data_IF_366232831238
#
_entry.id   IF_366232831238
#
_cell.length_a   1.000
_cell.length_b   1.000
_cell.length_c   1.000
_cell.angle_alpha   90.00
_cell.angle_beta   90.00
_cell.angle_gamma   90.00
#
_symmetry.space_group_name_H-M   'P 1'
#
loop_
_entity.id
_entity.type
_entity.pdbx_description
1 polymer ?
#
# COMPACT_ATOMS: atom_id res chain seq x y z
N UNK A 1 -11.66 13.02 -7.22
CA UNK A 1 -9.83 14.31 -6.53
C UNK A 1 -9.36 13.51 -5.48
N UNK A 2 -8.33 13.18 -5.76
CA UNK A 2 -7.42 12.42 -4.52
C UNK A 2 -6.53 13.69 -3.62
N UNK A 3 -6.71 13.24 -2.47
CA UNK A 3 -6.36 14.46 -1.25
C UNK A 3 -5.42 13.42 -0.47
N UNK A 4 -4.24 13.85 -0.59
CA UNK A 4 -3.47 13.39 0.86
C UNK A 4 -3.50 13.75 1.87
N UNK A 5 -3.41 12.79 2.59
CA UNK A 5 -4.10 12.93 4.16
C UNK A 5 -2.86 12.97 4.66
N UNK A 6 -2.45 14.12 6.33
CA UNK A 6 -1.37 13.88 6.80
C UNK A 6 0.39 14.03 6.29
N UNK A 7 1.28 13.83 6.67
CA UNK A 7 2.30 13.83 6.39
C UNK A 7 3.41 12.42 6.00
N UNK A 8 4.38 13.08 5.48
CA UNK A 8 5.15 11.42 5.33
C UNK A 8 5.56 10.75 6.45
N UNK A 9 5.60 9.80 6.58
CA UNK A 9 6.19 9.17 7.87
C UNK A 9 7.78 8.68 7.08
N UNK A 10 8.64 8.68 7.60
CA UNK A 10 9.71 8.48 7.52
C UNK A 10 10.02 6.92 8.36
N UNK A 11 10.39 5.99 7.96
CA UNK A 11 10.58 4.63 9.01
C UNK A 11 12.17 4.75 8.87
N UNK A 12 12.52 3.99 9.76
CA UNK A 12 13.80 4.01 10.37
C UNK A 12 14.19 2.43 10.74
N UNK A 13 13.10 1.35 11.63
CA UNK A 13 13.14 0.65 11.57
C UNK A 13 12.67 -0.23 10.86
N UNK A 14 13.07 -1.92 10.81
CA UNK A 14 13.18 -2.88 10.20
C UNK A 14 11.72 -3.21 10.02
N UNK A 15 10.71 -2.63 10.80
CA UNK A 15 9.40 -3.14 10.54
C UNK A 15 8.33 -1.78 11.20
N UNK A 16 7.33 -1.33 10.78
CA UNK A 16 6.31 -0.25 11.03
C UNK A 16 4.90 -0.78 11.15
N UNK A 17 4.39 -0.76 12.32
CA UNK A 17 2.56 -1.08 12.03
C UNK A 17 2.13 0.23 11.85
N UNK A 18 1.40 0.08 10.76
CA UNK A 18 0.46 1.15 9.98
C UNK A 18 -1.49 0.65 10.39
N UNK A 19 -1.83 1.21 11.86
CA UNK A 19 -2.98 1.33 12.13
C UNK A 19 -3.98 2.28 12.02
N UNK A 20 -5.30 1.93 12.96
CA UNK A 20 -6.30 2.91 12.74
C UNK A 20 -6.52 4.13 14.15
N UNK A 21 -6.53 3.37 15.59
CA UNK A 21 -6.69 3.81 16.94
C UNK A 21 -6.47 2.08 17.90
N UNK A 22 -5.31 2.42 18.10
CA UNK A 22 -4.86 0.97 18.72
C UNK A 22 -4.29 1.74 20.06
N UNK A 23 -4.76 1.83 21.40
CA UNK A 23 -4.10 2.17 22.55
C UNK A 23 -2.62 1.10 22.42
N UNK A 24 -1.32 2.05 22.83
CA UNK A 24 0.15 1.93 22.64
C UNK A 24 0.45 0.86 21.61
N UNK A 25 -0.30 1.38 20.47
CA UNK A 25 0.39 0.71 19.00
C UNK A 25 1.79 1.64 18.64
N UNK A 26 2.76 1.09 18.63
CA UNK A 26 4.16 1.67 18.00
C UNK A 26 3.71 1.48 16.56
N UNK A 27 4.19 2.65 15.97
CA UNK A 27 3.98 3.04 14.22
C UNK A 27 3.16 3.93 13.99
N UNK A 28 2.50 3.90 12.78
CA UNK A 28 1.83 5.15 12.21
C UNK A 28 0.36 5.03 12.62
N UNK A 29 -0.41 6.18 13.20
CA UNK A 29 -1.27 5.82 13.28
C UNK A 29 -2.47 6.74 12.19
N UNK A 30 -3.74 6.25 11.64
CA UNK A 30 -4.00 6.80 10.48
C UNK A 30 -5.11 7.90 11.20
N UNK A 31 -5.63 7.45 12.15
CA UNK A 31 -6.30 8.38 12.96
C UNK A 31 -6.00 9.79 13.23
N UNK A 32 -4.61 10.05 13.56
CA UNK A 32 -4.07 10.89 14.39
C UNK A 32 -3.65 12.02 12.72
N UNK A 33 -3.41 10.98 11.74
CA UNK A 33 -3.30 11.74 10.47
C UNK A 33 -4.41 12.80 9.64
N UNK A 34 -5.57 12.17 10.46
CA UNK A 34 -7.09 11.86 9.58
C UNK A 34 -7.82 13.69 10.59
N UNK A 35 -6.71 13.74 11.72
CA UNK A 35 -7.38 15.26 12.39
C UNK A 35 -6.86 16.34 11.77
N UNK A 36 -6.10 16.21 10.65
CA UNK A 36 -5.32 17.00 9.85
C UNK A 36 -6.85 17.54 9.07
N UNK A 37 -8.01 16.81 8.90
CA UNK A 37 -8.87 16.74 7.73
C UNK A 37 -10.28 16.79 8.15
N UNK A 38 -10.80 18.43 8.39
CA UNK A 38 -11.92 18.63 8.92
C UNK A 38 -13.15 18.19 7.62
N UNK A 39 -13.10 17.63 6.47
CA UNK A 39 -13.97 17.51 5.74
C UNK A 39 -14.29 15.75 5.41
N UNK A 40 -13.76 14.53 5.90
CA UNK A 40 -13.94 13.17 5.55
C UNK A 40 -15.58 13.08 5.21
N UNK A 41 -15.70 12.50 4.39
CA UNK A 41 -17.41 11.51 3.86
C UNK A 41 -17.71 10.25 4.98
N UNK A 42 -18.86 10.24 5.24
CA UNK A 42 -19.12 9.10 5.91
C UNK A 42 -18.51 7.74 5.38
N UNK A 43 -18.56 7.69 3.68
CA UNK A 43 -17.51 6.08 3.50
C UNK A 43 -16.25 6.04 4.07
N UNK A 44 -15.25 7.61 4.00
CA UNK A 44 -14.08 7.49 4.12
C UNK A 44 -13.99 7.35 6.00
N UNK A 45 -14.66 7.63 6.87
CA UNK A 45 -15.21 7.47 8.15
C UNK A 45 -15.26 6.04 8.32
N UNK A 46 -16.20 5.38 8.00
CA UNK A 46 -16.66 4.24 7.68
C UNK A 46 -15.45 3.30 7.89
N UNK A 47 -14.73 3.31 6.67
CA UNK A 47 -13.74 2.45 5.81
C UNK A 47 -12.00 2.21 7.09
N UNK A 48 -12.02 3.31 7.39
CA UNK A 48 -11.16 4.02 8.43
C UNK A 48 -11.40 3.25 9.56
N UNK A 49 -12.70 3.09 10.14
CA UNK A 49 -12.92 2.21 11.36
C UNK A 49 -12.61 0.99 10.96
N UNK A 50 -12.80 0.62 10.23
CA UNK A 50 -12.62 -0.81 9.67
C UNK A 50 -11.00 -1.23 9.66
N UNK A 51 -10.14 -0.57 9.15
CA UNK A 51 -9.01 -0.92 9.46
C UNK A 51 -8.79 -1.63 10.74
N UNK A 52 -8.95 -0.99 11.85
CA UNK A 52 -8.44 -1.73 12.89
C UNK A 52 -7.02 -1.43 13.14
N UNK A 53 -6.19 -2.71 13.69
CA UNK A 53 -4.89 -2.91 13.70
C UNK A 53 -4.29 -2.48 12.66
N UNK A 54 -5.00 -2.57 11.28
CA UNK A 54 -4.83 -2.55 10.17
C UNK A 54 -3.17 -3.02 10.17
N UNK A 55 -2.03 -2.89 9.29
CA UNK A 55 -1.05 -4.02 8.74
C UNK A 55 0.31 -3.48 9.45
N UNK A 56 1.14 -4.36 9.31
CA UNK A 56 2.41 -5.01 9.94
C UNK A 56 3.20 -4.92 8.47
N UNK A 57 4.26 -3.11 8.34
CA UNK A 57 5.33 -3.44 7.33
C UNK A 57 6.44 -4.59 8.05
N UNK A 58 7.48 -4.72 7.27
CA UNK A 58 8.82 -6.28 7.48
C UNK A 58 9.44 -6.01 6.35
N UNK A 59 10.95 -5.58 6.65
CA UNK A 59 11.70 -5.40 5.83
C UNK A 59 12.51 -6.72 6.24
N UNK A 60 12.18 -8.04 5.45
CA UNK A 60 13.76 -9.04 5.42
C UNK A 60 14.50 -9.21 4.41
N UNK A 61 15.27 -9.85 4.36
CA UNK A 61 16.60 -10.26 4.19
C UNK A 61 16.42 -10.49 2.49
N UNK A 62 15.01 -10.73 2.24
CA UNK A 62 14.50 -11.27 0.35
C UNK A 62 13.51 -10.66 0.43
N UNK A 63 13.02 -9.17 0.38
CA UNK A 63 11.89 -8.20 0.63
C UNK A 63 11.25 -7.50 1.45
N UNK A 64 10.45 -7.30 1.60
CA UNK A 64 9.43 -6.30 2.08
C UNK A 64 8.52 -6.76 1.97
N UNK A 65 7.56 -7.12 3.68
CA UNK A 65 6.59 -8.26 3.82
C UNK A 65 5.27 -7.53 4.23
N UNK A 66 4.18 -7.26 3.69
CA UNK A 66 3.26 -6.73 4.18
C UNK A 66 2.59 -7.63 5.07
N UNK A 67 1.89 -7.63 5.90
CA UNK A 67 1.20 -8.63 6.83
C UNK A 67 0.02 -8.00 7.51
N UNK A 68 -1.40 -8.40 6.76
CA UNK A 68 -2.27 -7.87 6.80
C UNK A 68 -3.34 -8.43 8.60
N UNK A 69 -3.23 -7.49 9.23
CA UNK A 69 -3.65 -7.71 11.20
C UNK A 69 -4.74 -6.67 10.70
N UNK A 70 -5.84 -6.68 10.35
CA UNK A 70 -6.81 -5.63 9.79
C UNK A 70 -8.11 -7.31 9.66
N UNK A 71 -9.25 -6.36 10.25
CA UNK A 71 -10.51 -7.25 10.20
C UNK A 71 -10.89 -7.32 9.08
N UNK A 72 -9.85 -6.74 7.78
CA UNK A 72 -10.87 -6.26 6.17
C UNK A 72 -9.76 -6.64 5.17
N UNK A 73 -9.85 -7.30 3.97
CA UNK A 73 -8.83 -7.58 3.17
C UNK A 73 -7.91 -6.50 2.81
N UNK A 74 -6.87 -6.30 2.45
CA UNK A 74 -6.78 -5.50 1.91
C UNK A 74 -5.74 -5.74 0.50
N UNK A 75 -5.91 -4.99 -0.80
CA UNK A 75 -5.39 -5.07 -2.16
C UNK A 75 -4.18 -4.42 -2.26
N UNK A 76 -3.65 -4.88 -2.99
CA UNK A 76 -1.70 -4.26 -3.14
C UNK A 76 -1.19 -4.53 -4.51
N UNK A 77 -0.97 -3.59 -4.76
CA UNK A 77 -0.28 -3.48 -6.34
C UNK A 77 0.90 -2.86 -6.36
N UNK A 78 2.28 -3.80 -6.83
CA UNK A 78 3.66 -3.18 -6.78
C UNK A 78 4.22 -4.03 -8.04
N UNK A 79 5.28 -3.30 -8.68
CA UNK A 79 5.90 -3.71 -9.82
C UNK A 79 6.36 -5.28 -9.82
N UNK A 80 6.91 -5.37 -9.21
CA UNK A 80 7.79 -6.98 -8.42
C UNK A 80 6.63 -8.00 -8.37
N UNK A 81 5.41 -7.67 -7.71
CA UNK A 81 4.45 -8.47 -7.89
C UNK A 81 4.07 -9.12 -9.13
N UNK A 82 3.93 -10.19 -9.76
CA UNK A 82 3.46 -11.12 -10.58
C UNK A 82 2.19 -10.58 -11.75
N UNK A 83 1.82 -9.43 -11.21
CA UNK A 83 0.57 -9.02 -11.98
C UNK A 83 1.10 -9.03 -13.66
N UNK A 84 1.04 -10.24 -14.31
CA UNK A 84 0.53 -10.99 -15.52
C UNK A 84 -0.66 -9.89 -15.95
N UNK A 85 -0.26 -8.75 -16.89
CA UNK A 85 -1.01 -8.43 -18.33
C UNK A 85 -1.78 -7.31 -17.85
N UNK A 86 -2.37 -7.17 -16.90
CA UNK A 86 -3.51 -6.03 -16.18
C UNK A 86 -3.58 -4.96 -15.02
N UNK A 87 -2.44 -4.57 -14.24
CA UNK A 87 -2.15 -4.04 -13.27
C UNK A 87 -3.63 -4.03 -12.56
N UNK A 88 -3.83 -5.43 -11.65
CA UNK A 88 -4.56 -5.75 -11.34
C UNK A 88 -4.32 -6.07 -9.55
N UNK A 89 -4.44 -5.06 -8.23
CA UNK A 89 -4.04 -5.43 -7.44
C UNK A 89 -4.43 -6.80 -6.90
N UNK A 90 -3.17 -7.38 -6.09
CA UNK A 90 -3.33 -8.50 -5.35
C UNK A 90 -3.90 -8.43 -4.56
N UNK A 91 -5.08 -9.26 -3.85
CA UNK A 91 -5.97 -9.17 -2.53
C UNK A 91 -5.00 -9.95 -2.08
N UNK A 92 -5.08 -9.69 -0.90
CA UNK A 92 -4.58 -9.98 0.88
C UNK A 92 -5.54 -10.42 1.67
N UNK A 93 -5.82 -11.57 2.08
CA UNK A 93 -7.00 -11.88 2.80
C UNK A 93 -6.39 -11.63 4.50
N UNK A 94 -6.98 -11.48 5.36
CA UNK A 94 -7.07 -11.62 6.93
C UNK A 94 -6.07 -12.71 7.11
N UNK A 95 -5.15 -11.97 7.61
CA UNK A 95 -4.10 -13.04 8.64
C UNK A 95 -3.52 -13.60 7.81
N UNK A 96 -3.45 -12.84 6.69
CA UNK A 96 -1.96 -13.66 5.50
C UNK A 96 -1.19 -12.25 5.49
N UNK A 97 0.05 -12.72 4.55
CA UNK A 97 1.45 -12.46 4.40
C UNK A 97 1.12 -12.35 3.15
N UNK A 98 2.29 -11.26 2.71
CA UNK A 98 2.62 -10.76 0.72
C UNK A 98 3.57 -10.46 0.74
N UNK A 99 4.92 -10.82 0.24
CA UNK A 99 6.22 -10.49 -0.37
C UNK A 99 5.58 -9.16 -1.16
N UNK A 100 5.53 -7.73 -1.12
CA UNK A 100 5.04 -6.94 -1.93
C UNK A 100 6.12 -5.94 -2.16
N UNK A 101 7.21 -6.53 -2.18
CA UNK A 101 8.57 -5.78 -2.91
C UNK A 101 9.60 -6.75 -2.74
N UNK A 102 10.77 -7.59 -4.07
CA UNK A 102 11.55 -8.64 -3.89
C UNK A 102 13.30 -7.65 -4.70
N UNK A 103 14.24 -7.70 -4.11
CA UNK A 103 14.89 -6.66 -4.66
C UNK A 103 15.54 -7.15 -6.15
N UNK A 104 15.33 -8.48 -5.87
CA UNK A 104 16.14 -9.66 -7.49
C UNK A 104 15.21 -9.49 -8.18
N UNK A 105 13.73 -9.13 -8.04
CA UNK A 105 12.96 -9.28 -9.15
C UNK A 105 13.08 -7.88 -9.86
N UNK A 106 13.49 -6.25 -8.84
CA UNK A 106 13.69 -5.15 -9.44
C UNK A 106 14.48 -5.25 -10.29
N UNK A 107 15.88 -5.82 -10.04
CA UNK A 107 17.22 -6.27 -11.00
C UNK A 107 17.04 -6.72 -11.86
N UNK A 108 16.27 -7.80 -11.84
CA UNK A 108 16.02 -8.13 -13.46
C UNK A 108 15.08 -7.61 -14.44
N UNK A 109 14.01 -7.02 -13.53
CA UNK A 109 13.38 -6.01 -14.50
C UNK A 109 14.47 -4.72 -15.11
N UNK A 110 14.93 -4.30 -14.22
CA UNK A 110 16.16 -3.16 -15.15
C UNK A 110 16.97 -3.26 -16.12
N UNK A 111 16.90 -4.77 -16.14
CA UNK A 111 18.03 -5.03 -17.52
C UNK A 111 17.02 -5.20 -18.43
N UNK A 112 15.60 -5.42 -18.38
CA UNK A 112 14.67 -5.96 -19.50
C UNK A 112 13.98 -4.97 -19.85
N UNK A 113 13.61 -3.55 -19.00
CA UNK A 113 13.21 -2.38 -19.61
C UNK A 113 13.57 -1.70 -20.05
N UNK A 114 15.39 -1.88 -20.49
CA UNK A 114 15.94 -1.03 -21.34
C UNK A 114 15.81 -1.19 -22.38
N UNK A 115 15.08 -2.79 -22.68
CA UNK A 115 14.61 -3.79 -24.09
C UNK A 115 13.49 -2.93 -25.13
N UNK A 116 12.96 -2.27 -24.29
CA UNK A 116 12.09 -1.19 -24.99
C UNK A 116 10.45 -2.06 -24.41
N UNK A 117 9.67 -1.20 -23.80
CA UNK A 117 8.41 -1.12 -23.58
C UNK A 117 7.97 0.41 -22.90
N UNK A 118 6.91 0.59 -24.07
CA UNK A 118 6.33 2.07 -24.12
C UNK A 118 5.48 2.04 -22.37
N UNK A 119 5.53 2.38 -21.56
CA UNK A 119 4.58 2.84 -20.03
C UNK A 119 5.28 3.59 -19.07
N UNK A 120 6.06 5.10 -19.60
CA UNK A 120 6.24 5.98 -19.28
C UNK A 120 7.47 5.98 -17.74
N UNK A 121 7.52 6.65 -17.07
CA UNK A 121 8.22 6.89 -15.97
C UNK A 121 7.31 6.10 -14.63
N UNK A 122 7.91 4.54 -14.35
CA UNK A 122 6.65 3.91 -13.46
C UNK A 122 7.73 3.77 -12.20
N UNK A 123 7.40 4.42 -11.28
CA UNK A 123 8.44 4.53 -9.81
C UNK A 123 8.11 3.02 -9.23
N UNK A 124 9.69 2.26 -9.79
CA UNK A 124 9.82 0.41 -9.44
C UNK A 124 9.70 0.89 -7.45
N UNK A 125 10.23 1.86 -7.15
CA UNK A 125 10.62 1.93 -5.84
C UNK A 125 8.56 2.47 -4.73
N UNK A 126 7.36 1.99 -5.84
CA UNK A 126 6.15 2.68 -5.08
C UNK A 126 5.92 1.12 -4.96
N UNK A 127 5.43 1.14 -3.94
CA UNK A 127 4.08 -0.03 -3.71
C UNK A 127 2.79 0.92 -3.02
N UNK A 128 1.75 0.66 -3.56
CA UNK A 128 0.51 0.99 -3.21
C UNK A 128 -0.55 0.12 -2.65
N UNK A 129 -1.08 0.39 -1.53
CA UNK A 129 -2.09 -0.31 -0.67
C UNK A 129 -3.28 0.22 -0.58
N UNK A 130 -4.55 -0.50 -0.54
CA UNK A 130 -6.38 0.11 -0.48
C UNK A 130 -6.50 -1.09 0.78
N UNK A 131 -6.96 -0.24 1.82
CA UNK A 131 -8.10 -1.03 2.53
C UNK A 131 -9.37 -1.28 2.42
N UNK A 132 -9.55 -2.81 2.19
CA UNK A 132 -10.57 -3.53 1.88
C UNK A 132 -11.43 -2.84 0.45
N UNK A 133 -10.97 -2.38 -0.07
CA UNK A 133 -11.30 -2.36 -1.52
C UNK A 133 -10.64 -2.05 -3.00
N UNK A 134 -10.79 -2.98 -3.44
CA UNK A 134 -9.54 -3.40 -4.55
C UNK A 134 -9.89 -2.32 -6.27
N UNK A 135 -9.12 -2.57 -7.41
CA UNK A 135 -9.30 -1.83 -8.08
C UNK A 135 -8.53 -1.84 -9.31
N UNK A 136 -9.19 -1.35 -10.40
CA UNK A 136 -8.37 -1.87 -12.02
C UNK A 136 -9.44 -2.87 -12.42
N UNK A 137 -9.20 -3.56 -13.27
CA UNK A 137 -9.96 -4.89 -13.84
C UNK A 137 -11.10 -5.66 -13.76
N UNK A 138 -12.10 -5.67 -13.26
CA UNK A 138 -13.03 -6.81 -12.31
C UNK A 138 -13.07 -6.01 -11.43
N UNK A 139 -13.27 -4.63 -11.26
CA UNK A 139 -13.55 -4.00 -10.10
C UNK A 139 -14.38 -2.83 -10.75
N UNK A 140 -15.27 -2.14 -9.82
CA UNK A 140 -16.27 -0.64 -9.72
C UNK A 140 -15.19 0.29 -9.76
N UNK A 141 -14.06 0.31 -9.29
CA UNK A 141 -13.03 1.41 -9.54
C UNK A 141 -12.09 1.17 -10.54
N UNK A 142 -11.50 1.70 -11.55
CA UNK A 142 -10.32 1.89 -12.07
C UNK A 142 -9.75 1.93 -11.57
N UNK A 143 -9.09 2.85 -10.78
CA UNK A 143 -8.02 3.83 -10.02
C UNK A 143 -7.92 3.28 -8.88
N UNK A 144 -6.65 3.51 -7.73
CA UNK A 144 -6.42 3.56 -6.82
C UNK A 144 -6.97 4.57 -5.46
N UNK A 145 -6.85 6.02 -6.70
CA UNK A 145 -7.38 7.48 -6.36
C UNK A 145 -8.76 7.13 -5.56
N UNK A 146 -9.61 6.30 -6.52
CA UNK A 146 -11.09 6.01 -6.23
C UNK A 146 -11.29 5.31 -5.14
N UNK A 147 -10.45 4.70 -4.14
CA UNK A 147 -10.56 4.09 -2.88
C UNK A 147 -10.72 4.95 -1.59
N UNK A 148 -11.46 4.58 -1.34
CA UNK A 148 -11.61 5.25 0.77
C UNK A 148 -10.09 5.74 1.19
N UNK A 149 -9.84 4.55 1.40
CA UNK A 149 -8.55 4.83 2.12
C UNK A 149 -7.09 3.58 1.30
N UNK A 150 -6.29 4.35 1.30
CA UNK A 150 -4.75 4.02 0.42
C UNK A 150 -3.74 4.70 0.75
N UNK A 151 -2.73 3.90 0.92
CA UNK A 151 -1.53 4.57 1.31
C UNK A 151 -0.55 4.15 -0.10
N UNK A 152 0.43 4.71 0.03
CA UNK A 152 1.71 4.82 -0.88
C UNK A 152 2.64 4.62 0.08
N UNK A 153 3.44 3.34 -0.15
CA UNK A 153 5.02 3.34 0.49
C UNK A 153 5.66 3.50 -0.64
N UNK A 154 6.83 4.40 -0.23
CA UNK A 154 7.87 4.66 -0.94
C UNK A 154 9.23 3.97 -0.82
N UNK A 155 9.64 3.26 -1.55
CA UNK A 155 11.17 2.81 -0.86
C UNK A 155 12.26 3.82 -1.51
N UNK A 156 13.35 3.47 -0.23
CA UNK A 156 14.19 4.31 -0.51
C UNK A 156 15.85 3.18 -0.73
N UNK A 157 16.49 3.98 -1.96
CA UNK A 157 16.57 5.19 -2.21
C UNK A 157 15.25 5.86 -3.09
N UNK A 158 14.89 6.65 -2.55
CA UNK A 158 13.58 7.57 -3.68
C UNK A 158 14.78 8.04 -4.83
N UNK A 159 14.56 7.48 -6.00
CA UNK A 159 15.14 7.99 -7.36
C UNK A 159 14.47 9.53 -7.81
#
# INVERSE_FOLDING_TARGET
>A
MTKRVGRQFPVEKPFINIFWDVPYGEGLSVKELSHCCNSCSEEVSRARRKIGLGITLSREENGIWVYNRSSIPIFVNSLTLDSNIDSVPTRVPIEHCLCVFDPIKVADMDYTCNIGNSKGPIDTNSVTISFGKGWGSGYSRMEISSCPCWIEILLAPCR
#
